data_IF_382856129519
#
_entry.id   IF_382856129519
#
_cell.length_a   1.000
_cell.length_b   1.000
_cell.length_c   1.000
_cell.angle_alpha   90.00
_cell.angle_beta   90.00
_cell.angle_gamma   90.00
#
_symmetry.space_group_name_H-M   'P 1'
#
loop_
_entity.id
_entity.type
_entity.pdbx_description
1 polymer ?
#
# COMPACT_ATOMS: atom_id res chain seq x y z
N UNK A 1 -8.28 35.78 8.92
CA UNK A 1 -7.47 34.76 8.98
C UNK A 1 -7.90 33.25 7.94
N UNK A 2 -8.86 33.03 8.00
CA UNK A 2 -9.47 32.87 6.57
C UNK A 2 -9.98 34.29 6.01
N UNK A 3 -9.93 33.66 4.66
CA UNK A 3 -10.72 34.52 3.52
C UNK A 3 -11.36 34.65 2.97
N UNK A 4 -12.57 35.85 2.48
CA UNK A 4 -13.74 35.27 2.61
C UNK A 4 -14.50 34.21 1.65
N UNK A 5 -13.14 33.71 0.88
CA UNK A 5 -13.21 32.64 0.00
C UNK A 5 -13.48 31.17 0.81
N UNK A 6 -12.12 31.07 1.57
CA UNK A 6 -12.46 29.80 2.64
C UNK A 6 -13.47 30.10 3.82
N UNK A 7 -13.93 31.14 3.95
CA UNK A 7 -15.01 31.46 4.90
C UNK A 7 -16.30 31.00 4.64
N UNK A 8 -16.63 30.84 3.19
CA UNK A 8 -18.05 30.56 2.21
C UNK A 8 -17.89 29.62 2.07
N UNK A 9 -16.52 28.79 1.96
CA UNK A 9 -16.19 27.15 1.24
C UNK A 9 -16.63 26.35 2.73
N UNK A 10 -15.67 26.79 3.53
CA UNK A 10 -15.71 26.15 5.45
C UNK A 10 -17.50 26.11 5.77
N UNK A 11 -18.16 27.43 5.40
CA UNK A 11 -19.70 27.47 6.09
C UNK A 11 -20.52 26.59 4.83
N UNK A 12 -20.74 26.40 3.86
CA UNK A 12 -20.82 25.15 3.12
C UNK A 12 -20.95 23.68 3.24
N UNK A 13 -19.35 23.75 3.92
CA UNK A 13 -19.06 22.55 4.39
C UNK A 13 -19.83 21.96 5.88
N UNK A 14 -19.66 22.96 6.12
CA UNK A 14 -20.35 22.83 8.18
C UNK A 14 -21.64 22.83 7.98
N UNK A 15 -22.50 23.33 7.32
CA UNK A 15 -24.06 22.56 6.81
C UNK A 15 -23.90 21.27 6.95
N UNK A 16 -22.89 20.36 6.65
CA UNK A 16 -23.07 18.96 6.91
C UNK A 16 -23.00 17.99 8.26
N UNK A 17 -22.47 19.30 9.17
CA UNK A 17 -22.36 18.66 10.30
C UNK A 17 -23.57 18.96 10.94
N UNK A 18 -23.70 17.48 11.90
CA UNK A 18 -25.01 16.26 12.00
C UNK A 18 -24.92 16.53 13.51
N UNK A 19 -24.11 16.67 14.21
CA UNK A 19 -24.23 16.80 16.18
C UNK A 19 -23.44 17.63 16.12
N UNK A 20 -23.29 18.29 17.50
CA UNK A 20 -23.00 19.17 18.24
C UNK A 20 -21.27 19.24 18.80
N UNK A 21 -20.48 19.98 18.62
CA UNK A 21 -18.87 19.30 19.58
C UNK A 21 -18.48 20.94 19.63
N UNK A 22 -17.64 21.05 20.74
CA UNK A 22 -16.50 22.17 21.50
C UNK A 22 -15.11 21.78 20.53
N UNK A 23 -14.50 22.96 20.47
CA UNK A 23 -12.86 23.64 19.84
C UNK A 23 -13.07 24.16 21.46
N UNK A 24 -11.65 22.74 22.01
CA UNK A 24 -11.40 23.23 23.03
C UNK A 24 -9.81 23.91 23.35
N UNK A 25 -9.50 25.09 23.11
CA UNK A 25 -8.31 25.70 22.86
C UNK A 25 -7.25 26.25 24.34
N UNK A 26 -6.21 25.62 23.91
CA UNK A 26 -4.83 25.77 24.91
C UNK A 26 -3.63 26.83 24.77
N UNK A 27 -3.86 27.95 24.98
CA UNK A 27 -3.49 29.26 24.57
C UNK A 27 -2.50 30.22 25.06
N UNK A 28 -1.29 30.73 24.63
CA UNK A 28 -0.47 31.42 25.40
C UNK A 28 -0.27 32.80 25.24
N UNK A 29 0.12 33.31 25.22
CA UNK A 29 0.49 35.08 25.04
C UNK A 29 1.08 35.08 23.79
N UNK A 30 1.52 34.15 22.81
CA UNK A 30 2.42 34.59 21.36
C UNK A 30 0.94 35.13 20.02
N UNK A 31 2.00 35.76 19.11
CA UNK A 31 0.93 36.33 18.21
C UNK A 31 0.23 35.14 16.90
N UNK A 32 1.09 34.18 17.02
CA UNK A 32 0.05 32.44 16.32
C UNK A 32 -0.87 31.84 17.72
N UNK A 33 -1.07 32.19 18.90
CA UNK A 33 -2.18 32.06 19.68
C UNK A 33 -3.41 33.10 19.28
N UNK A 34 -2.90 34.26 19.12
CA UNK A 34 -3.99 35.73 18.79
C UNK A 34 -4.57 35.10 17.60
N UNK A 35 -3.47 34.73 16.56
CA UNK A 35 -4.25 33.79 15.25
C UNK A 35 -5.15 32.59 15.31
N UNK A 36 -4.90 31.51 16.42
CA UNK A 36 -5.82 30.55 16.92
C UNK A 36 -6.71 30.86 17.49
N UNK A 37 -7.01 31.84 18.03
CA UNK A 37 -7.90 32.15 18.72
C UNK A 37 -9.09 32.63 17.69
N UNK A 38 -8.71 33.83 16.69
CA UNK A 38 -9.51 34.21 15.23
C UNK A 38 -9.76 33.26 14.83
N UNK A 39 -9.10 32.05 14.43
CA UNK A 39 -9.47 31.23 13.64
C UNK A 39 -10.95 30.31 14.20
N UNK A 40 -10.90 30.24 15.66
CA UNK A 40 -11.61 29.10 16.52
C UNK A 40 -12.65 29.99 16.53
N UNK A 41 -12.66 31.55 16.76
CA UNK A 41 -13.99 32.30 16.82
C UNK A 41 -14.49 32.61 15.28
N UNK A 42 -13.89 32.32 14.52
CA UNK A 42 -14.44 32.45 13.24
C UNK A 42 -15.10 31.04 13.17
N UNK A 43 -14.87 30.28 13.19
CA UNK A 43 -15.21 28.90 12.62
C UNK A 43 -16.77 28.23 13.64
N UNK A 44 -16.31 28.56 15.00
CA UNK A 44 -17.62 28.52 15.22
C UNK A 44 -18.85 29.64 15.61
N UNK A 45 -18.36 30.98 14.61
CA UNK A 45 -19.25 31.43 14.34
C UNK A 45 -20.15 31.36 12.77
N UNK A 46 -19.81 29.92 11.87
CA UNK A 46 -20.11 29.71 10.96
C UNK A 46 -21.60 28.89 11.29
N UNK A 47 -21.51 28.39 12.62
CA UNK A 47 -22.33 26.91 12.94
C UNK A 47 -22.94 27.03 14.04
N UNK A 48 -24.36 27.25 14.44
CA UNK A 48 -24.65 27.02 15.46
C UNK A 48 -24.36 25.76 16.82
N UNK A 49 -23.81 24.82 15.84
CA UNK A 49 -23.43 23.25 16.40
C UNK A 49 -21.82 23.23 16.74
N UNK A 50 -21.46 24.45 16.55
CA UNK A 50 -19.79 24.45 17.35
C UNK A 50 -19.85 25.35 18.23
N UNK A 51 -19.27 25.13 19.26
CA UNK A 51 -18.89 25.73 20.52
C UNK A 51 -17.33 25.79 20.16
N UNK A 52 -16.84 26.90 20.88
CA UNK A 52 -15.24 27.61 21.27
C UNK A 52 -14.94 27.97 22.97
N UNK A 53 -14.14 27.09 23.44
CA UNK A 53 -13.89 27.41 24.95
C UNK A 53 -12.15 27.70 25.18
N UNK A 54 -11.66 28.56 25.68
CA UNK A 54 -10.45 28.95 25.77
C UNK A 54 -9.70 28.15 26.50
N UNK A 55 -10.49 27.68 28.25
CA UNK A 55 -10.00 27.04 29.23
C UNK A 55 -9.12 25.87 29.13
N UNK A 56 -8.78 25.18 28.16
CA UNK A 56 -7.39 24.67 27.78
C UNK A 56 -6.07 24.92 28.57
N UNK A 57 -6.07 23.46 29.01
CA UNK A 57 -4.48 23.16 29.31
C UNK A 57 -3.10 22.77 29.07
N UNK A 58 -3.73 22.45 28.13
CA UNK A 58 -2.25 21.10 27.34
C UNK A 58 -1.05 22.18 27.23
N UNK A 59 0.05 21.00 27.01
CA UNK A 59 1.06 21.47 27.46
C UNK A 59 1.48 22.05 26.20
N UNK A 60 1.20 21.72 24.68
CA UNK A 60 1.35 22.66 23.54
C UNK A 60 0.56 23.64 23.20
N UNK A 61 0.71 24.88 23.09
CA UNK A 61 0.46 25.95 23.41
C UNK A 61 1.17 27.08 22.12
N UNK A 62 0.46 27.44 20.97
CA UNK A 62 -1.33 27.10 20.99
C UNK A 62 -1.57 26.28 20.25
N UNK A 63 -2.66 25.13 20.53
CA UNK A 63 -3.29 24.07 20.36
C UNK A 63 -4.36 24.02 20.58
N UNK A 64 -5.40 23.39 20.22
CA UNK A 64 -6.96 23.37 20.47
C UNK A 64 -6.99 21.72 20.17
N UNK A 65 -8.06 21.12 20.78
CA UNK A 65 -8.66 19.55 20.85
C UNK A 65 -10.32 19.83 20.84
N UNK A 66 -10.85 18.78 19.08
CA UNK A 66 -12.24 18.64 19.91
C UNK A 66 -12.72 17.44 20.16
N UNK A 67 -13.74 18.35 20.91
CA UNK A 67 -14.66 17.16 22.12
C UNK A 67 -16.13 17.01 21.49
N UNK A 68 -16.44 16.25 21.74
CA UNK A 68 -18.05 15.84 20.98
C UNK A 68 -19.02 15.86 22.34
N UNK A 69 -20.31 16.85 22.13
CA UNK A 69 -21.10 16.68 23.14
C UNK A 69 -21.59 15.32 24.02
N UNK A 70 -21.71 14.94 22.78
CA UNK A 70 -22.63 13.37 22.84
C UNK A 70 -21.73 12.47 24.64
N UNK A 71 -20.76 13.01 24.93
CA UNK A 71 -19.48 12.63 25.79
C UNK A 71 -18.75 11.50 25.12
N UNK A 72 -18.79 11.16 24.00
CA UNK A 72 -18.16 10.14 23.04
C UNK A 72 -16.86 10.24 23.71
N UNK A 73 -15.74 9.78 24.02
CA UNK A 73 -14.18 9.94 23.98
C UNK A 73 -13.84 10.11 22.46
N UNK A 74 -13.11 11.25 22.53
CA UNK A 74 -12.58 11.85 21.01
C UNK A 74 -11.13 12.73 22.08
N UNK A 75 -9.97 12.02 20.82
CA UNK A 75 -9.05 12.44 21.32
C UNK A 75 -7.91 13.03 19.78
N UNK A 76 -8.53 14.25 19.64
CA UNK A 76 -7.82 14.50 18.39
C UNK A 76 -7.33 16.27 18.99
N UNK A 77 -6.38 16.62 18.85
CA UNK A 77 -5.75 18.02 18.87
C UNK A 77 -4.97 18.30 18.03
N UNK A 78 -5.03 19.33 17.49
CA UNK A 78 -4.53 20.16 16.41
C UNK A 78 -3.60 21.37 17.56
N UNK A 79 -1.92 21.16 17.35
CA UNK A 79 -1.07 21.83 18.13
C UNK A 79 -0.58 22.69 16.51
N UNK A 80 -1.65 23.54 15.87
CA UNK A 80 -0.66 23.76 14.78
C UNK A 80 -2.28 25.17 14.19
N UNK A 81 -1.77 25.79 13.49
CA UNK A 81 -2.98 26.76 12.60
C UNK A 81 -2.77 26.05 10.98
N UNK A 82 -4.16 25.23 11.15
CA UNK A 82 -4.34 24.16 10.22
C UNK A 82 -4.79 24.67 8.83
N UNK A 83 -4.17 25.93 7.94
CA UNK A 83 -4.73 26.54 7.25
C UNK A 83 -3.06 25.54 6.08
N UNK A 84 -3.36 26.12 4.54
CA UNK A 84 -2.39 25.75 3.82
C UNK A 84 -3.10 24.74 3.00
N UNK A 85 -2.52 23.55 3.05
CA UNK A 85 -2.73 21.98 2.48
C UNK A 85 -3.25 21.78 3.68
N UNK A 86 -3.27 21.73 4.86
CA UNK A 86 -4.27 21.47 6.14
C UNK A 86 -5.48 21.90 6.22
N UNK A 87 -6.13 23.01 5.34
CA UNK A 87 -7.06 23.67 5.76
C UNK A 87 -8.28 22.12 5.02
N UNK A 88 -8.06 21.43 4.06
CA UNK A 88 -8.60 20.19 3.80
C UNK A 88 -8.75 19.50 4.98
N UNK A 89 -7.77 19.41 5.77
CA UNK A 89 -7.99 18.10 6.92
C UNK A 89 -8.56 18.61 8.54
N UNK A 90 -8.57 20.04 8.38
CA UNK A 90 -8.87 20.62 9.36
C UNK A 90 -10.79 20.83 9.02
N UNK A 91 -11.19 20.58 7.72
CA UNK A 91 -12.55 20.82 7.57
C UNK A 91 -13.23 19.15 7.59
N UNK A 92 -11.75 18.04 7.34
CA UNK A 92 -12.98 16.75 7.62
C UNK A 92 -12.70 16.45 9.04
N UNK A 93 -11.83 17.12 9.87
CA UNK A 93 -11.57 16.41 11.23
C UNK A 93 -13.30 17.33 12.03
N UNK A 94 -13.44 18.66 11.67
CA UNK A 94 -14.26 19.20 12.27
C UNK A 94 -15.99 18.11 11.22
N UNK A 95 -15.71 17.74 9.99
CA UNK A 95 -17.25 17.03 9.73
C UNK A 95 -17.13 15.61 10.13
N UNK A 96 -16.06 15.15 10.88
CA UNK A 96 -15.95 13.91 10.69
C UNK A 96 -16.69 13.79 12.59
N UNK A 97 -16.10 14.50 13.00
CA UNK A 97 -16.21 15.13 14.52
C UNK A 97 -18.06 15.68 14.55
N UNK A 98 -18.37 16.34 14.04
CA UNK A 98 -19.61 16.35 13.82
C UNK A 98 -20.53 15.47 13.08
N UNK A 99 -20.00 14.39 13.02
CA UNK A 99 -20.91 12.84 12.42
C UNK A 99 -20.93 12.73 11.37
N UNK A 100 -20.40 13.86 10.12
CA UNK A 100 -20.75 13.62 9.01
C UNK A 100 -19.40 11.95 8.56
N UNK A 101 -20.34 10.77 7.28
CA UNK A 101 -19.52 9.57 6.90
C UNK A 101 -18.22 10.25 6.61
N UNK A 102 -17.27 9.57 7.01
CA UNK A 102 -16.20 9.33 5.86
C UNK A 102 -15.84 8.61 4.62
N UNK A 103 -15.34 9.00 3.38
CA UNK A 103 -15.59 8.39 2.38
C UNK A 103 -14.14 7.23 2.05
N UNK A 104 -14.04 6.44 3.18
CA UNK A 104 -13.38 5.03 3.25
C UNK A 104 -13.87 4.19 2.82
N UNK A 105 -13.71 2.70 2.68
CA UNK A 105 -14.15 1.08 2.30
C UNK A 105 -14.59 0.94 3.98
N UNK A 106 -15.68 0.32 4.30
CA UNK A 106 -16.77 0.16 5.41
C UNK A 106 -15.76 -1.05 6.08
N UNK A 107 -15.07 -1.91 5.49
CA UNK A 107 -13.96 -3.06 6.21
C UNK A 107 -13.38 -2.10 6.95
N UNK A 108 -12.11 -1.27 6.18
CA UNK A 108 -11.39 0.06 7.24
C UNK A 108 -11.57 0.43 8.32
N UNK A 109 -12.98 0.99 8.03
CA UNK A 109 -13.61 1.31 9.31
C UNK A 109 -13.84 0.71 10.55
N UNK A 110 -14.28 -0.76 10.27
CA UNK A 110 -14.52 -1.52 11.35
C UNK A 110 -13.77 -2.19 11.70
N UNK A 111 -12.36 -1.98 10.95
CA UNK A 111 -11.03 -2.59 11.64
C UNK A 111 -10.08 -1.75 12.57
N UNK A 112 -10.43 -0.10 12.00
CA UNK A 112 -9.97 1.02 12.89
C UNK A 112 -10.94 0.76 14.21
N UNK A 113 -12.39 1.11 14.66
CA UNK A 113 -13.27 0.70 15.31
C UNK A 113 -12.67 -0.59 16.30
N UNK A 114 -12.37 -1.43 16.09
CA UNK A 114 -11.76 -2.82 16.72
C UNK A 114 -10.56 -3.02 17.24
N UNK A 115 -9.83 -2.15 16.75
CA UNK A 115 -8.24 -2.06 17.18
C UNK A 115 -8.15 -2.05 19.13
N UNK A 116 -7.69 -2.63 19.12
CA UNK A 116 -7.99 -3.47 20.88
C UNK A 116 -6.58 -2.49 21.51
N UNK A 117 -5.56 -1.90 21.12
CA UNK A 117 -4.63 -1.38 21.81
C UNK A 117 -4.59 0.08 22.31
N UNK A 118 -3.63 0.86 23.13
CA UNK A 118 -3.63 2.00 23.20
C UNK A 118 -2.91 2.57 22.18
N UNK A 119 -3.02 3.36 21.10
CA UNK A 119 -2.29 4.22 20.40
C UNK A 119 -2.14 6.15 20.55
N UNK A 120 -1.50 6.19 21.15
CA UNK A 120 -0.78 8.26 20.72
C UNK A 120 0.08 8.68 19.96
N UNK A 121 -0.70 9.01 18.83
CA UNK A 121 0.11 9.30 17.60
C UNK A 121 0.49 10.86 17.79
N UNK A 122 1.79 11.61 17.41
CA UNK A 122 1.90 12.46 16.88
C UNK A 122 2.70 12.61 15.32
N UNK A 123 2.00 13.40 14.83
CA UNK A 123 2.21 13.81 13.24
C UNK A 123 2.46 15.07 13.02
N UNK A 124 4.00 15.28 13.07
CA UNK A 124 5.03 16.58 12.62
C UNK A 124 4.26 16.89 10.68
N UNK A 125 3.64 18.06 10.84
CA UNK A 125 3.69 18.89 9.47
C UNK A 125 4.05 19.65 9.26
N UNK A 126 3.78 20.58 8.15
CA UNK A 126 4.56 21.67 7.71
C UNK A 126 3.42 22.12 6.67
N UNK A 127 3.06 23.79 6.85
CA UNK A 127 2.16 24.36 5.67
C UNK A 127 2.30 23.97 4.20
N UNK A 128 3.57 23.88 4.37
CA UNK A 128 3.96 23.91 2.39
C UNK A 128 3.73 22.65 2.06
N UNK A 129 3.77 21.67 3.21
CA UNK A 129 3.77 20.05 2.61
C UNK A 129 2.76 19.78 2.12
N UNK A 130 2.81 19.66 0.43
CA UNK A 130 1.89 18.73 -0.68
C UNK A 130 1.34 16.91 0.53
N UNK A 131 2.25 16.49 0.59
CA UNK A 131 1.80 15.43 0.75
C UNK A 131 1.32 14.86 2.47
N UNK A 132 1.52 15.89 3.92
CA UNK A 132 1.14 15.61 5.11
C UNK A 132 -0.11 15.83 4.98
N UNK A 133 -1.21 16.15 4.21
CA UNK A 133 -3.04 15.89 4.19
C UNK A 133 -3.43 14.69 4.28
N UNK A 134 -2.89 13.84 3.53
CA UNK A 134 -3.23 12.12 3.60
C UNK A 134 -3.03 11.52 5.21
N UNK A 135 -1.90 12.24 5.91
CA UNK A 135 -1.66 11.34 6.40
C UNK A 135 -2.00 11.88 8.39
N UNK A 136 -2.45 13.11 7.92
CA UNK A 136 -3.27 14.40 8.91
C UNK A 136 -4.47 13.48 8.97
N UNK A 137 -4.95 13.45 7.83
CA UNK A 137 -6.76 12.88 7.64
C UNK A 137 -6.91 11.54 8.07
N UNK A 138 -5.35 10.54 7.95
CA UNK A 138 -5.84 8.99 8.30
C UNK A 138 -6.00 9.23 9.71
N UNK A 139 -5.25 9.29 10.30
CA UNK A 139 -4.64 9.62 11.48
C UNK A 139 -5.84 10.32 12.42
N UNK A 140 -6.15 11.58 11.83
CA UNK A 140 -7.40 12.07 12.70
C UNK A 140 -9.02 11.53 12.41
N UNK A 141 -8.69 10.85 11.16
CA UNK A 141 -10.09 10.08 11.38
C UNK A 141 -9.76 8.93 12.26
N UNK A 142 -8.82 8.22 11.99
CA UNK A 142 -8.30 6.97 13.57
C UNK A 142 -9.40 7.49 14.86
N UNK A 143 -8.47 8.68 14.90
CA UNK A 143 -9.00 8.97 16.62
C UNK A 143 -10.52 9.57 16.34
N UNK A 144 -10.97 10.13 15.60
CA UNK A 144 -12.76 9.86 15.56
C UNK A 144 -13.44 8.79 15.66
N UNK A 145 -12.57 7.84 15.30
CA UNK A 145 -13.29 6.54 14.72
C UNK A 145 -13.17 5.73 16.41
N UNK A 146 -12.28 5.43 17.03
CA UNK A 146 -11.56 4.80 17.68
C UNK A 146 -10.92 5.30 19.02
N UNK A 147 -11.72 5.67 20.63
CA UNK A 147 -11.41 6.08 21.84
C UNK A 147 -10.24 5.69 22.30
N UNK A 148 -9.81 4.66 22.08
CA UNK A 148 -8.50 4.53 21.79
C UNK A 148 -7.37 5.04 21.35
N UNK A 149 -7.61 5.67 20.09
CA UNK A 149 -6.37 6.43 19.39
C UNK A 149 -6.50 7.63 19.66
N UNK A 150 -5.51 8.20 20.39
CA UNK A 150 -5.03 9.79 20.17
C UNK A 150 -4.22 10.27 19.32
N UNK A 151 -4.77 11.38 18.72
CA UNK A 151 -4.03 12.30 17.63
C UNK A 151 -3.42 13.80 17.76
N UNK A 152 -2.49 13.92 18.03
CA UNK A 152 -2.15 15.35 17.82
C UNK A 152 -1.06 15.17 16.57
N UNK A 153 -2.14 16.47 15.86
CA UNK A 153 -1.09 17.19 14.52
C UNK A 153 0.04 18.68 14.87
N UNK A 154 1.11 18.56 14.85
CA UNK A 154 1.90 19.33 15.04
C UNK A 154 2.14 20.02 14.03
N UNK A 155 2.39 21.16 13.64
CA UNK A 155 3.07 22.26 13.00
C UNK A 155 4.66 22.24 13.57
N UNK A 156 5.51 22.06 12.78
CA UNK A 156 6.62 22.13 12.78
C UNK A 156 6.98 23.64 13.17
N UNK A 157 6.50 24.52 12.07
CA UNK A 157 6.99 25.68 12.48
C UNK A 157 6.39 26.74 13.93
N UNK A 158 5.77 25.75 14.73
CA UNK A 158 5.14 25.95 15.86
C UNK A 158 6.31 25.61 17.13
N UNK A 159 6.56 24.71 16.62
CA UNK A 159 7.34 23.90 17.59
C UNK A 159 8.43 23.51 17.08
N UNK A 160 9.21 23.93 16.81
CA UNK A 160 11.09 23.97 16.59
C UNK A 160 11.89 22.87 17.25
N UNK A 161 11.47 23.41 18.84
CA UNK A 161 11.92 22.69 19.80
C UNK A 161 11.71 21.42 19.68
N UNK A 162 10.84 20.80 19.00
CA UNK A 162 10.49 19.36 19.30
C UNK A 162 11.18 18.77 18.18
N UNK A 163 10.97 19.41 17.04
CA UNK A 163 11.63 19.14 15.53
C UNK A 163 13.13 18.78 15.74
N UNK A 164 13.66 19.88 16.27
CA UNK A 164 15.35 19.70 17.00
C UNK A 164 15.33 18.54 17.91
N UNK A 165 14.97 19.04 19.24
CA UNK A 165 15.18 17.74 19.82
C UNK A 165 14.28 16.36 19.47
N UNK A 166 13.99 15.52 18.41
CA UNK A 166 13.53 14.73 17.67
C UNK A 166 14.36 14.33 16.44
N UNK A 167 14.93 15.50 16.09
CA UNK A 167 16.20 15.66 14.49
C UNK A 167 14.86 14.90 13.64
N UNK A 168 13.94 15.65 13.08
CA UNK A 168 12.74 15.21 12.29
C UNK A 168 13.39 16.25 10.99
N UNK A 169 13.95 15.12 9.92
CA UNK A 169 14.77 15.97 8.61
C UNK A 169 13.31 16.13 7.59
N UNK A 170 12.36 15.34 8.26
CA UNK A 170 11.29 14.83 6.49
C UNK A 170 10.03 15.32 7.07
N UNK A 171 8.92 15.43 6.58
CA UNK A 171 7.50 15.84 6.98
C UNK A 171 6.81 15.26 5.78
N UNK A 172 5.39 14.64 6.01
CA UNK A 172 4.69 14.24 7.60
C UNK A 172 5.75 13.07 7.99
N UNK A 173 6.06 13.33 9.86
CA UNK A 173 7.03 12.69 10.37
C UNK A 173 5.85 12.10 11.57
N UNK A 174 5.83 10.51 11.81
CA UNK A 174 4.77 9.88 12.32
C UNK A 174 5.40 9.45 13.61
N UNK A 175 5.20 9.45 14.90
CA UNK A 175 5.06 8.71 16.26
C UNK A 175 4.25 8.18 16.87
N UNK A 176 4.44 6.73 17.06
CA UNK A 176 3.29 6.21 17.83
C UNK A 176 3.74 6.02 19.21
N UNK A 177 3.27 6.38 20.62
CA UNK A 177 3.37 5.84 21.62
C UNK A 177 5.07 6.66 21.97
N UNK A 178 5.57 7.60 21.79
CA UNK A 178 7.28 8.31 21.61
C UNK A 178 8.03 7.81 20.95
N UNK A 179 7.98 6.49 20.20
CA UNK A 179 8.62 6.00 18.93
C UNK A 179 8.40 6.23 17.69
N UNK A 180 9.30 6.20 16.90
CA UNK A 180 9.09 6.40 15.35
C UNK A 180 8.68 5.43 15.19
N UNK A 181 7.26 5.66 14.29
CA UNK A 181 6.24 4.61 13.40
C UNK A 181 6.46 5.16 12.03
N UNK A 182 7.38 6.00 11.30
CA UNK A 182 7.37 6.52 9.75
C UNK A 182 7.28 7.58 9.57
N UNK A 183 7.88 8.04 7.63
CA UNK A 183 7.80 9.26 7.30
C UNK A 183 6.95 9.01 5.65
N UNK A 184 5.91 10.19 5.27
CA UNK A 184 6.21 10.26 3.78
C UNK A 184 4.65 9.66 3.82
N UNK A 185 4.32 9.56 2.48
CA UNK A 185 2.70 9.34 2.25
C UNK A 185 2.65 8.22 2.91
N UNK A 186 1.27 7.99 3.79
CA UNK A 186 0.38 6.97 4.22
C UNK A 186 -0.81 6.60 4.42
N UNK A 187 -1.38 6.15 3.85
CA UNK A 187 -3.04 6.28 3.94
C UNK A 187 -3.48 5.04 5.33
N UNK A 188 -4.63 5.57 5.70
CA UNK A 188 -5.48 5.19 6.76
C UNK A 188 -5.30 3.38 6.49
N UNK A 189 -5.20 2.85 5.53
CA UNK A 189 -5.53 1.21 5.58
C UNK A 189 -3.90 0.38 5.72
N UNK A 190 -2.89 1.52 5.51
CA UNK A 190 -1.45 0.78 5.50
C UNK A 190 -1.01 1.10 6.97
N UNK A 191 -1.87 2.33 7.71
CA UNK A 191 -1.75 2.27 9.06
C UNK A 191 -2.18 1.55 9.99
N UNK A 192 -3.50 1.43 9.72
CA UNK A 192 -4.17 0.51 10.54
C UNK A 192 -3.75 -1.30 9.94
N UNK A 193 -3.13 -1.13 8.98
CA UNK A 193 -2.16 -2.68 8.75
C UNK A 193 -1.13 -3.21 9.75
N UNK A 194 -0.58 -2.12 9.88
CA UNK A 194 0.93 -1.89 10.62
C UNK A 194 0.34 -2.18 12.19
N UNK A 195 -0.81 -1.73 12.70
CA UNK A 195 -0.95 -1.70 14.16
C UNK A 195 -1.88 -2.52 14.35
N UNK A 196 -2.71 -3.83 13.64
CA UNK A 196 -3.56 -4.90 13.54
C UNK A 196 -2.56 -6.14 13.76
N UNK A 197 -2.09 -6.24 15.28
CA UNK A 197 -1.26 -7.34 15.67
C UNK A 197 -2.18 -8.42 15.62
N UNK A 198 -3.38 -8.04 16.05
CA UNK A 198 -4.45 -9.00 16.26
C UNK A 198 -5.64 -9.67 14.73
N UNK A 199 -4.68 -8.81 14.06
CA UNK A 199 -4.74 -9.28 12.31
C UNK A 199 -4.94 -10.82 12.34
N UNK A 200 -4.02 -10.99 12.16
CA UNK A 200 -3.73 -12.38 12.32
C UNK A 200 -4.73 -13.58 12.43
N UNK A 201 -5.20 -13.37 14.23
CA UNK A 201 -5.77 -14.17 15.12
C UNK A 201 -7.63 -14.23 14.29
N UNK A 202 -7.70 -12.52 13.78
CA UNK A 202 -9.03 -12.52 13.46
C UNK A 202 -9.32 -12.64 12.05
N UNK A 203 -8.32 -12.61 11.05
CA UNK A 203 -8.15 -13.46 9.54
C UNK A 203 -8.11 -14.69 10.05
N UNK A 204 -7.22 -15.65 10.34
CA UNK A 204 -7.69 -17.26 10.92
C UNK A 204 -9.24 -16.97 11.20
N UNK A 205 -9.63 -16.50 12.19
CA UNK A 205 -11.09 -16.79 12.66
C UNK A 205 -12.30 -16.68 10.88
N UNK A 206 -11.55 -15.53 10.42
CA UNK A 206 -12.43 -15.52 9.05
C UNK A 206 -12.18 -16.79 8.09
N UNK A 207 -11.11 -17.00 7.62
CA UNK A 207 -10.71 -18.40 7.33
C UNK A 207 -11.46 -19.72 7.54
N UNK A 208 -10.87 -19.92 8.93
CA UNK A 208 -11.62 -21.45 9.71
C UNK A 208 -13.51 -20.82 9.71
N UNK A 209 -14.22 -19.89 9.15
CA UNK A 209 -15.51 -19.81 9.44
C UNK A 209 -16.07 -20.27 7.91
N UNK A 210 -15.01 -20.15 7.14
CA UNK A 210 -15.78 -20.41 5.80
C UNK A 210 -16.21 -21.94 5.50
N UNK A 211 -17.04 -22.12 5.01
CA UNK A 211 -17.47 -23.54 4.39
C UNK A 211 -16.63 -23.75 2.99
N UNK A 212 -16.32 -25.19 3.30
CA UNK A 212 -15.62 -26.17 1.97
C UNK A 212 -15.56 -25.41 0.50
N UNK A 213 -14.79 -25.30 -0.17
CA UNK A 213 -14.78 -25.29 -1.41
C UNK A 213 -14.68 -26.58 -2.01
N UNK A 214 -15.60 -26.28 -3.71
CA UNK A 214 -15.18 -27.44 -4.27
C UNK A 214 -13.88 -27.32 -5.21
N UNK A 215 -13.65 -26.00 -4.87
CA UNK A 215 -12.38 -25.78 -5.62
C UNK A 215 -11.45 -24.76 -5.42
N UNK A 216 -10.51 -25.27 -4.56
CA UNK A 216 -9.69 -23.64 -3.52
C UNK A 216 -8.34 -23.56 -4.63
N UNK A 217 -8.03 -22.25 -5.21
CA UNK A 217 -6.95 -21.89 -6.13
C UNK A 217 -6.42 -20.91 -5.58
N UNK A 218 -4.90 -21.57 -5.09
CA UNK A 218 -3.80 -21.03 -4.15
C UNK A 218 -2.62 -19.87 -5.43
N UNK A 219 -2.83 -18.78 -5.72
CA UNK A 219 -2.13 -18.04 -6.28
C UNK A 219 -3.10 -17.24 -7.72
N UNK A 220 -2.65 -15.38 -7.20
CA UNK A 220 -3.78 -15.14 -7.36
C UNK A 220 -3.24 -14.10 -8.89
N UNK A 221 -2.24 -15.01 -9.51
CA UNK A 221 -1.92 -14.32 -11.01
C UNK A 221 -2.33 -15.10 -11.88
N UNK A 222 -1.98 -14.76 -13.32
CA UNK A 222 -3.05 -14.80 -14.80
C UNK A 222 -3.71 -16.24 -15.12
N UNK A 223 -2.76 -17.37 -14.62
CA UNK A 223 -2.86 -18.75 -13.96
C UNK A 223 -3.94 -19.16 -12.90
N UNK A 224 -4.07 -18.24 -11.94
CA UNK A 224 -5.44 -18.76 -10.70
C UNK A 224 -6.82 -18.14 -11.41
N UNK A 225 -6.13 -16.51 -11.81
CA UNK A 225 -7.45 -15.82 -12.31
C UNK A 225 -8.39 -16.84 -13.80
N UNK A 226 -7.33 -17.22 -14.59
CA UNK A 226 -8.43 -18.28 -15.85
C UNK A 226 -9.07 -19.35 -14.84
N UNK A 227 -8.21 -20.12 -14.09
CA UNK A 227 -8.40 -21.33 -13.67
C UNK A 227 -10.29 -20.53 -12.33
N UNK A 228 -10.07 -20.10 -11.66
CA UNK A 228 -11.29 -19.26 -11.20
C UNK A 228 -12.48 -18.89 -12.08
N UNK A 229 -12.27 -18.62 -13.27
CA UNK A 229 -13.18 -17.83 -14.07
C UNK A 229 -13.58 -19.29 -14.66
N UNK A 230 -13.18 -20.24 -15.22
CA UNK A 230 -13.32 -21.13 -15.62
C UNK A 230 -14.01 -22.27 -14.47
N UNK A 231 -13.61 -22.50 -13.31
CA UNK A 231 -14.45 -23.59 -12.40
C UNK A 231 -15.71 -22.67 -12.11
N UNK A 232 -15.20 -21.22 -11.71
CA UNK A 232 -16.84 -20.30 -11.74
C UNK A 232 -18.23 -20.67 -12.59
N UNK A 233 -17.57 -21.16 -13.77
CA UNK A 233 -18.69 -21.54 -14.80
C UNK A 233 -19.25 -22.35 -14.85
N UNK A 234 -18.75 -23.33 -14.23
CA UNK A 234 -19.45 -24.74 -13.98
C UNK A 234 -20.24 -24.61 -12.48
N UNK A 235 -20.46 -23.61 -12.08
CA UNK A 235 -21.17 -23.39 -10.89
C UNK A 235 -21.06 -24.39 -9.57
N UNK A 236 -19.73 -24.54 -9.62
CA UNK A 236 -19.08 -24.76 -8.64
C UNK A 236 -18.59 -23.54 -7.53
N UNK A 237 -18.59 -23.72 -5.93
CA UNK A 237 -18.30 -23.21 -5.19
C UNK A 237 -16.60 -22.93 -5.17
N UNK A 238 -16.07 -22.19 -5.47
CA UNK A 238 -14.83 -21.31 -6.18
C UNK A 238 -14.14 -20.16 -4.65
N UNK A 239 -12.87 -20.73 -4.43
CA UNK A 239 -12.04 -19.85 -3.65
C UNK A 239 -11.19 -19.74 -4.35
N UNK A 240 -10.20 -18.41 -4.30
CA UNK A 240 -9.29 -17.51 -4.93
C UNK A 240 -8.24 -17.23 -3.46
N UNK A 241 -7.32 -17.86 -3.20
CA UNK A 241 -6.28 -17.43 -2.07
C UNK A 241 -4.77 -16.67 -3.09
N UNK A 242 -4.85 -15.13 -2.80
CA UNK A 242 -3.61 -15.00 -3.36
C UNK A 242 -3.04 -13.81 -1.87
N UNK A 243 -1.50 -13.84 -2.00
CA UNK A 243 -0.74 -13.09 -1.48
C UNK A 243 -1.15 -11.13 -2.02
N UNK A 244 -1.07 -11.76 -3.29
CA UNK A 244 -1.01 -9.86 -4.13
C UNK A 244 -2.20 -10.61 -5.52
N UNK A 245 -3.30 -10.17 -5.66
CA UNK A 245 -3.86 -10.43 -7.03
C UNK A 245 -3.48 -10.41 -8.33
N UNK A 246 -3.33 -10.40 -9.07
CA UNK A 246 -2.37 -10.21 -10.39
C UNK A 246 -1.13 -10.26 -10.27
N UNK A 247 -0.72 -11.06 -9.30
CA UNK A 247 0.65 -12.23 -9.67
C UNK A 247 2.24 -11.12 -10.03
N UNK A 248 2.58 -11.42 -11.36
CA UNK A 248 4.17 -10.93 -11.40
C UNK A 248 3.60 -9.80 -12.52
N UNK A 249 2.11 -9.63 -13.13
CA UNK A 249 2.07 -8.77 -14.13
C UNK A 249 1.40 -7.51 -13.62
N UNK A 250 1.42 -7.49 -12.38
CA UNK A 250 1.10 -5.65 -11.75
C UNK A 250 3.21 -4.76 -11.74
N UNK A 251 4.12 -5.99 -11.82
CA UNK A 251 5.32 -5.35 -11.39
C UNK A 251 5.89 -4.95 -13.59
N UNK A 252 5.06 -5.35 -14.13
CA UNK A 252 5.38 -5.30 -15.24
C UNK A 252 4.90 -3.90 -16.15
N UNK A 253 5.82 -3.18 -17.12
CA UNK A 253 5.19 -2.37 -17.54
C UNK A 253 4.79 -2.04 -18.49
N UNK A 254 5.06 -2.59 -20.05
CA UNK A 254 4.56 -2.66 -21.37
C UNK A 254 4.34 -4.41 -21.24
N UNK A 255 3.30 -5.15 -22.21
CA UNK A 255 2.76 -6.28 -22.14
C UNK A 255 2.11 -5.74 -23.83
N UNK A 256 2.73 -6.69 -25.05
CA UNK A 256 2.79 -6.77 -26.13
C UNK A 256 2.44 -7.91 -26.66
N UNK A 257 2.37 -9.30 -25.96
CA UNK A 257 2.60 -10.48 -26.14
C UNK A 257 1.09 -10.89 -25.47
N UNK A 258 0.03 -10.21 -25.29
CA UNK A 258 -1.11 -10.85 -24.96
C UNK A 258 -1.71 -10.70 -26.18
N UNK A 259 -2.33 -12.04 -26.68
CA UNK A 259 -3.13 -12.61 -28.04
C UNK A 259 -4.40 -11.67 -27.72
N UNK A 260 -4.45 -11.16 -28.85
CA UNK A 260 -5.89 -10.22 -29.02
C UNK A 260 -5.84 -8.75 -28.78
N UNK A 261 -4.56 -8.73 -27.75
CA UNK A 261 -4.09 -7.18 -27.24
C UNK A 261 -2.93 -6.56 -27.79
N UNK A 262 -3.03 -6.00 -28.46
CA UNK A 262 -1.98 -4.88 -29.03
C UNK A 262 -1.25 -4.73 -28.18
N UNK A 263 -1.28 -3.75 -27.27
CA UNK A 263 -0.33 -3.12 -25.86
C UNK A 263 -1.48 -3.12 -24.81
N UNK A 264 -0.66 -3.89 -23.91
CA UNK A 264 -1.61 -3.03 -22.42
C UNK A 264 0.20 -2.73 -21.37
N UNK A 265 -0.52 -2.51 -20.08
CA UNK A 265 0.51 -2.31 -19.19
C UNK A 265 -0.07 -3.71 -17.74
N UNK A 266 0.86 -3.76 -17.06
CA UNK A 266 0.20 -4.74 -15.69
C UNK A 266 -0.23 -4.49 -15.06
N UNK A 267 -0.59 -3.27 -14.13
CA UNK A 267 -1.64 -2.33 -13.66
C UNK A 267 -3.00 -2.86 -14.05
N UNK A 268 -3.11 -2.32 -15.16
CA UNK A 268 -4.23 -2.59 -16.55
C UNK A 268 -4.79 -3.88 -16.58
N UNK A 269 -3.98 -4.68 -16.91
CA UNK A 269 -4.21 -6.23 -16.93
C UNK A 269 -4.42 -6.91 -15.99
N UNK A 270 -3.75 -6.50 -14.55
CA UNK A 270 -4.21 -7.20 -13.75
C UNK A 270 -5.98 -6.64 -12.60
N UNK A 271 -5.99 -5.46 -13.16
CA UNK A 271 -7.34 -5.02 -12.82
C UNK A 271 -8.33 -5.89 -13.78
N UNK A 272 -8.15 -5.70 -15.28
CA UNK A 272 -9.11 -6.55 -16.17
C UNK A 272 -9.24 -7.93 -15.48
N UNK A 273 -7.91 -8.88 -15.51
CA UNK A 273 -8.22 -10.08 -14.66
C UNK A 273 -9.34 -10.28 -13.15
N UNK A 274 -9.27 -9.46 -12.48
CA UNK A 274 -9.94 -9.08 -11.45
C UNK A 274 -11.21 -8.78 -11.61
N UNK A 275 -11.65 -8.18 -12.31
CA UNK A 275 -12.70 -7.94 -12.74
C UNK A 275 -13.88 -8.85 -13.44
N UNK A 276 -13.12 -9.92 -14.46
CA UNK A 276 -13.60 -11.33 -15.05
C UNK A 276 -13.86 -12.23 -13.80
N UNK A 277 -13.17 -12.03 -13.00
CA UNK A 277 -13.07 -13.11 -11.98
C UNK A 277 -14.27 -13.02 -10.95
N UNK A 278 -14.40 -11.50 -10.87
CA UNK A 278 -15.45 -11.13 -9.37
C UNK A 278 -16.65 -11.04 -10.87
N UNK A 279 -16.42 -10.73 -11.79
CA UNK A 279 -17.96 -11.13 -12.66
C UNK A 279 -18.62 -12.54 -12.18
N UNK A 280 -18.35 -13.34 -12.13
CA UNK A 280 -18.76 -14.93 -11.55
C UNK A 280 -18.88 -15.22 -10.22
N UNK A 281 -18.89 -13.94 -9.24
CA UNK A 281 -19.45 -14.17 -8.21
C UNK A 281 -17.72 -14.54 -7.14
N UNK A 282 -16.81 -14.82 -7.58
CA UNK A 282 -15.89 -15.45 -6.99
C UNK A 282 -15.20 -14.98 -5.88
N UNK A 283 -14.69 -15.82 -4.55
CA UNK A 283 -14.38 -15.36 -3.46
C UNK A 283 -13.44 -14.63 -3.04
N UNK A 284 -12.80 -13.73 -3.83
CA UNK A 284 -11.09 -13.27 -3.19
C UNK A 284 -11.19 -12.99 -1.93
N UNK A 285 -9.85 -14.40 -1.65
CA UNK A 285 -9.22 -13.87 -0.40
C UNK A 285 -7.35 -13.71 -0.77
N UNK A 286 -7.29 -11.89 -0.52
CA UNK A 286 -6.48 -11.55 -1.08
C UNK A 286 -5.55 -11.49 0.16
N UNK A 287 -4.22 -10.69 -0.02
CA UNK A 287 -3.25 -10.95 1.35
C UNK A 287 -2.92 -12.65 2.35
N UNK A 288 -3.23 -13.50 1.69
CA UNK A 288 -3.21 -14.73 2.04
C UNK A 288 -2.38 -15.27 1.47
N UNK A 289 -1.46 -15.82 2.67
CA UNK A 289 0.05 -16.65 2.31
C UNK A 289 -0.43 -17.96 2.33
N UNK A 290 -0.34 -18.89 1.65
CA UNK A 290 -0.45 -20.15 2.06
C UNK A 290 0.98 -20.67 1.95
N UNK A 291 1.21 -21.75 3.81
CA UNK A 291 2.32 -22.16 3.75
C UNK A 291 2.72 -23.61 4.20
N UNK A 292 1.23 -24.35 4.10
CA UNK A 292 1.21 -26.09 4.03
C UNK A 292 -0.14 -26.16 3.05
N UNK A 293 0.16 -27.62 2.11
CA UNK A 293 -0.72 -28.14 2.25
C UNK A 293 -1.19 -29.24 2.82
N UNK A 294 -1.74 -29.99 3.16
CA UNK A 294 -2.47 -31.26 3.62
C UNK A 294 -3.55 -32.29 3.35
N UNK A 295 -2.82 -33.39 2.21
CA UNK A 295 -3.65 -33.74 1.56
C UNK A 295 -5.51 -34.95 2.05
N UNK A 296 -5.84 -34.91 1.34
CA UNK A 296 -6.78 -35.96 2.22
C UNK A 296 -6.51 -37.07 2.34
N UNK A 297 -7.10 -37.68 3.35
CA UNK A 297 -6.63 -38.99 4.16
C UNK A 297 -7.34 -40.02 3.42
N UNK A 298 -8.25 -40.03 2.50
CA UNK A 298 -8.80 -41.08 1.76
C UNK A 298 -9.24 -40.03 0.22
N UNK A 299 -9.81 -40.56 -0.68
CA UNK A 299 -10.60 -40.02 -1.52
C UNK A 299 -11.83 -39.76 -1.99
N UNK A 300 -12.14 -38.98 -2.45
CA UNK A 300 -13.55 -37.73 -2.09
C UNK A 300 -13.19 -37.35 -0.51
N UNK A 301 -12.48 -37.14 0.12
CA UNK A 301 -12.00 -36.51 1.45
C UNK A 301 -12.20 -34.95 1.11
N UNK A 302 -11.72 -34.09 2.36
CA UNK A 302 -11.03 -32.51 1.69
C UNK A 302 -9.54 -32.70 1.85
N UNK A 303 -9.49 -31.65 1.23
CA UNK A 303 -7.77 -30.87 0.88
C UNK A 303 -7.53 -29.81 2.34
N UNK A 304 -6.67 -30.12 3.22
CA UNK A 304 -6.96 -28.66 3.76
C UNK A 304 -5.72 -27.27 3.46
N UNK A 305 -5.71 -26.59 3.32
CA UNK A 305 -4.31 -25.13 2.88
C UNK A 305 -4.64 -24.37 4.59
N UNK A 306 -3.65 -24.69 4.93
CA UNK A 306 -3.00 -23.86 6.16
C UNK A 306 -2.49 -22.30 5.33
N UNK A 307 -2.44 -21.06 5.86
CA UNK A 307 -1.99 -19.81 5.79
C UNK A 307 -0.99 -19.16 6.67
N UNK A 308 -0.38 -18.39 6.33
CA UNK A 308 0.10 -17.74 7.54
C UNK A 308 -0.09 -16.78 8.35
N UNK A 309 -1.38 -16.18 8.24
CA UNK A 309 -2.19 -16.12 9.21
C UNK A 309 -2.62 -17.04 10.46
N UNK A 310 -2.54 -17.99 10.33
CA UNK A 310 -2.77 -19.14 11.21
C UNK A 310 -4.25 -19.85 10.19
N UNK A 311 -5.17 -19.28 9.88
CA UNK A 311 -6.31 -20.02 8.87
C UNK A 311 -6.44 -21.28 8.08
N UNK A 312 -6.98 -21.36 8.28
CA UNK A 312 -7.26 -22.60 6.86
C UNK A 312 -8.18 -22.88 6.45
N UNK A 313 -8.09 -22.96 4.94
CA UNK A 313 -9.30 -23.47 4.26
C UNK A 313 -9.35 -24.84 3.82
N UNK A 314 -10.55 -25.14 3.72
CA UNK A 314 -11.17 -26.93 2.84
C UNK A 314 -11.80 -26.86 1.78
N UNK A 315 -11.45 -27.84 1.10
CA UNK A 315 -11.62 -28.28 -0.65
C UNK A 315 -11.56 -29.33 -0.93
N UNK A 316 -12.66 -29.80 -1.83
CA UNK A 316 -12.46 -30.73 -2.39
C UNK A 316 -10.85 -31.10 -3.66
N UNK A 317 -10.85 -30.34 -4.36
CA UNK A 317 -10.02 -29.98 -4.84
C UNK A 317 -8.66 -28.70 -4.70
N UNK A 318 -7.68 -28.97 -5.16
CA UNK A 318 -6.82 -27.57 -4.92
C UNK A 318 -5.95 -27.42 -6.19
N UNK A 319 -5.74 -26.02 -6.39
CA UNK A 319 -5.17 -25.40 -7.62
C UNK A 319 -3.89 -24.95 -7.55
N UNK A 320 -2.36 -25.26 -7.57
CA UNK A 320 -1.72 -24.59 -6.93
C UNK A 320 -0.95 -23.86 -8.23
N UNK A 321 -1.10 -22.31 -8.25
CA UNK A 321 -0.75 -21.04 -9.46
C UNK A 321 -0.13 -20.18 -9.06
N UNK A 322 0.56 -20.42 -7.81
CA UNK A 322 1.73 -19.79 -6.97
C UNK A 322 2.81 -18.95 -7.92
N UNK A 323 3.06 -19.44 -8.97
CA UNK A 323 3.98 -19.12 -9.67
C UNK A 323 5.30 -19.24 -9.32
N UNK A 324 6.43 -18.20 -9.93
CA UNK A 324 7.75 -18.19 -9.24
C UNK A 324 8.13 -16.81 -9.05
N UNK A 325 9.60 -16.86 -8.79
CA UNK A 325 10.19 -15.50 -8.83
C UNK A 325 11.28 -15.36 -9.01
N UNK A 326 11.96 -14.26 -10.27
CA UNK A 326 12.95 -13.78 -10.77
C UNK A 326 14.20 -14.11 -9.39
N UNK A 327 15.39 -15.02 -9.92
CA UNK A 327 16.68 -14.74 -8.78
C UNK A 327 17.03 -13.06 -9.30
N UNK A 328 17.36 -12.10 -8.12
CA UNK A 328 18.01 -10.82 -8.59
C UNK A 328 19.44 -11.03 -8.56
N UNK A 329 19.91 -9.89 -9.16
CA UNK A 329 21.58 -10.03 -8.80
C UNK A 329 22.11 -9.58 -7.58
N UNK A 330 21.45 -8.52 -7.23
CA UNK A 330 21.39 -8.37 -5.68
C UNK A 330 22.81 -7.05 -5.53
N UNK A 331 22.73 -5.89 -6.83
CA UNK A 331 23.71 -4.79 -6.85
C UNK A 331 23.26 -4.08 -7.11
N UNK A 332 23.44 -2.32 -6.77
CA UNK A 332 23.13 -1.17 -6.94
C UNK A 332 22.65 -1.12 -8.15
N UNK A 333 21.37 -0.04 -8.71
CA UNK A 333 21.00 0.21 -9.37
C UNK A 333 20.08 -1.03 -10.09
N UNK A 334 20.27 -2.25 -9.10
CA UNK A 334 19.40 -3.17 -10.03
C UNK A 334 17.91 -2.48 -9.68
N UNK A 335 17.51 -2.43 -8.65
CA UNK A 335 16.44 -1.45 -8.33
C UNK A 335 16.00 -0.57 -9.34
N UNK A 336 16.83 0.42 -8.92
CA UNK A 336 16.63 1.70 -10.23
C UNK A 336 16.25 1.44 -11.13
N UNK A 337 17.03 0.66 -11.98
CA UNK A 337 16.90 0.23 -13.07
C UNK A 337 16.11 -0.44 -13.69
N UNK A 338 15.03 -1.06 -12.69
CA UNK A 338 14.02 -2.24 -12.94
C UNK A 338 12.90 -1.23 -13.98
N UNK A 339 12.81 -2.28 -14.91
CA UNK A 339 11.77 -1.88 -16.19
C UNK A 339 12.27 -0.63 -16.79
N UNK A 340 13.97 -0.56 -16.54
CA UNK A 340 14.02 0.66 -17.22
C UNK A 340 15.56 0.43 -17.90
N UNK A 341 15.49 -0.93 -18.56
CA UNK A 341 16.80 -1.34 -19.17
C UNK A 341 17.36 -2.86 -18.22
N UNK A 342 16.75 -2.86 -16.76
CA UNK A 342 17.19 -4.52 -16.56
C UNK A 342 15.52 -5.28 -16.96
N UNK A 343 15.73 -6.28 -17.18
CA UNK A 343 14.53 -7.04 -17.78
C UNK A 343 15.04 -8.41 -17.11
N UNK A 344 14.00 -9.42 -16.90
CA UNK A 344 14.05 -10.77 -16.47
C UNK A 344 13.72 -11.79 -17.57
N UNK A 345 12.55 -11.03 -18.80
CA UNK A 345 12.22 -12.05 -19.64
C UNK A 345 12.98 -12.05 -21.13
N UNK A 346 13.34 -12.24 -21.75
CA UNK A 346 14.06 -12.04 -23.35
C UNK A 346 12.85 -12.28 -24.31
N UNK A 347 11.99 -12.67 -23.78
CA UNK A 347 11.02 -12.75 -25.11
C UNK A 347 9.96 -11.79 -24.97
N UNK A 348 9.81 -11.25 -23.74
CA UNK A 348 8.60 -9.92 -23.40
C UNK A 348 9.19 -8.90 -23.99
N UNK A 349 10.97 -8.45 -23.46
CA UNK A 349 11.52 -7.29 -23.72
C UNK A 349 12.32 -7.03 -25.07
N UNK A 350 12.93 -8.32 -25.29
CA UNK A 350 13.92 -8.67 -26.74
C UNK A 350 13.86 -7.70 -27.69
N UNK A 351 12.08 -7.66 -28.26
CA UNK A 351 11.99 -6.54 -28.89
C UNK A 351 11.75 -5.06 -29.20
N UNK A 352 12.24 -4.75 -28.00
CA UNK A 352 12.78 -3.23 -27.61
C UNK A 352 13.88 -2.74 -27.88
N UNK A 353 14.83 -3.76 -27.64
CA UNK A 353 16.53 -3.66 -27.48
C UNK A 353 16.64 -3.35 -29.49
N UNK A 354 15.79 -3.39 -29.91
CA UNK A 354 16.59 -3.74 -31.60
C UNK A 354 17.71 -2.95 -32.12
N UNK A 355 18.53 -3.33 -32.62
CA UNK A 355 19.82 -2.31 -32.58
C UNK A 355 20.58 -2.24 -31.58
N UNK A 356 19.84 -1.77 -30.08
CA UNK A 356 21.48 -1.81 -29.03
C UNK A 356 22.05 -3.01 -28.82
N UNK A 357 22.44 -2.39 -27.56
CA UNK A 357 24.03 -3.21 -26.78
C UNK A 357 22.91 -4.12 -25.46
N UNK A 358 22.96 -5.17 -25.33
CA UNK A 358 22.22 -5.59 -24.15
C UNK A 358 23.52 -6.98 -23.54
N UNK A 359 23.25 -6.64 -22.41
CA UNK A 359 24.23 -7.87 -21.69
C UNK A 359 23.26 -8.86 -20.99
N UNK A 360 23.47 -10.13 -20.71
CA UNK A 360 22.68 -11.32 -20.33
C UNK A 360 23.57 -11.45 -19.22
N UNK A 361 22.94 -11.83 -17.94
CA UNK A 361 23.18 -12.01 -16.88
C UNK A 361 23.39 -13.65 -16.09
N UNK A 362 24.60 -14.46 -16.43
CA UNK A 362 24.11 -16.36 -15.75
C UNK A 362 24.41 -16.77 -17.62
N UNK A 363 25.04 -17.90 -17.28
CA UNK A 363 25.53 -19.19 -18.43
C UNK A 363 25.29 -20.26 -18.47
N UNK A 364 24.15 -20.33 -17.30
CA UNK A 364 23.04 -21.98 -17.66
C UNK A 364 22.23 -22.06 -19.01
N UNK A 365 21.55 -22.84 -19.27
CA UNK A 365 20.55 -22.97 -21.01
C UNK A 365 19.98 -21.45 -20.95
N UNK A 366 19.10 -21.19 -19.82
CA UNK A 366 18.35 -20.51 -19.99
C UNK A 366 19.17 -18.86 -20.42
N UNK A 367 20.44 -18.93 -19.84
CA UNK A 367 20.71 -17.80 -19.83
C UNK A 367 21.73 -17.37 -21.43
N UNK A 368 22.20 -19.03 -22.08
CA UNK A 368 22.58 -18.92 -23.16
C UNK A 368 21.56 -18.92 -24.02
N UNK A 369 20.42 -19.65 -24.33
CA UNK A 369 19.30 -19.14 -24.87
C UNK A 369 19.00 -17.94 -25.20
N UNK A 370 18.87 -17.14 -24.09
CA UNK A 370 18.29 -16.13 -23.96
C UNK A 370 19.68 -15.25 -25.11
N UNK A 371 20.88 -14.94 -25.06
CA UNK A 371 21.86 -14.83 -25.10
C UNK A 371 21.46 -14.84 -26.52
N UNK A 372 21.69 -16.17 -27.46
CA UNK A 372 21.40 -16.14 -28.77
C UNK A 372 19.73 -16.07 -29.67
N UNK A 373 18.69 -15.91 -28.17
CA UNK A 373 17.74 -15.34 -29.05
C UNK A 373 18.04 -13.58 -29.43
N UNK A 374 18.41 -13.29 -28.39
CA UNK A 374 18.62 -11.69 -28.44
C UNK A 374 19.58 -11.35 -29.82
N UNK A 375 20.64 -12.04 -29.86
CA UNK A 375 21.37 -12.24 -30.88
C UNK A 375 20.99 -11.98 -32.48
N UNK A 376 20.01 -12.46 -32.36
CA UNK A 376 19.46 -12.06 -33.58
C UNK A 376 18.78 -10.63 -34.25
N UNK A 377 18.10 -9.71 -32.66
CA UNK A 377 17.83 -8.83 -32.80
C UNK A 377 18.19 -7.82 -32.60
N UNK A 378 19.42 -7.53 -31.91
CA UNK A 378 20.29 -6.62 -30.80
C UNK A 378 21.55 -6.34 -31.47
N UNK A 379 22.26 -5.12 -31.32
CA UNK A 379 23.67 -4.83 -32.45
C UNK A 379 24.45 -6.01 -31.79
N UNK A 380 24.23 -6.29 -30.31
CA UNK A 380 25.74 -6.47 -29.84
C UNK A 380 24.78 -6.95 -28.55
N UNK A 381 25.22 -8.86 -27.89
CA UNK A 381 25.22 -9.41 -26.76
C UNK A 381 26.33 -9.24 -25.90
N UNK A 382 26.63 -9.12 -25.03
CA UNK A 382 27.51 -9.63 -23.50
C UNK A 382 27.44 -10.34 -23.01
N UNK A 383 27.44 -11.72 -22.64
CA UNK A 383 26.85 -12.38 -21.82
C UNK A 383 28.23 -12.70 -20.98
N UNK A 384 27.66 -12.70 -19.50
CA UNK A 384 28.53 -12.35 -18.18
C UNK A 384 28.29 -13.83 -17.45
N UNK A 385 29.11 -14.86 -17.37
CA UNK A 385 29.04 -16.08 -16.48
C UNK A 385 29.67 -16.15 -14.69
N UNK A 386 29.29 -16.09 -14.29
CA UNK A 386 29.95 -15.95 -12.54
C UNK A 386 30.82 -16.94 -12.00
N UNK A 387 31.23 -18.54 -12.68
CA UNK A 387 31.79 -19.54 -12.84
C UNK A 387 32.73 -19.04 -13.84
N UNK A 388 33.91 -20.09 -13.95
CA UNK A 388 34.82 -20.15 -14.85
C UNK A 388 34.33 -20.84 -16.33
N UNK A 389 33.31 -21.59 -16.07
CA UNK A 389 32.84 -21.92 -17.40
C UNK A 389 31.54 -21.82 -17.34
N UNK A 390 30.44 -22.02 -18.84
CA UNK A 390 29.26 -21.86 -19.01
C UNK A 390 28.65 -23.63 -18.51
N UNK A 391 27.45 -23.51 -17.42
CA UNK A 391 26.91 -24.65 -17.69
C UNK A 391 26.09 -25.05 -18.32
N UNK A 392 25.47 -24.21 -19.66
CA UNK A 392 25.20 -25.20 -20.34
C UNK A 392 25.34 -25.79 -20.92
N UNK A 393 24.09 -26.41 -21.99
CA UNK A 393 24.68 -27.54 -22.63
C UNK A 393 25.04 -27.42 -23.83
N UNK A 394 26.42 -28.50 -24.34
CA UNK A 394 27.18 -28.00 -25.10
C UNK A 394 26.99 -27.52 -26.61
N UNK A 395 25.85 -28.12 -26.76
CA UNK A 395 25.29 -27.55 -27.97
C UNK A 395 24.96 -26.06 -28.16
N UNK A 396 24.44 -25.44 -27.40
CA UNK A 396 23.95 -24.09 -26.81
C UNK A 396 25.08 -23.49 -27.07
N UNK A 397 26.14 -23.81 -26.08
CA UNK A 397 27.39 -23.20 -25.96
C UNK A 397 28.06 -23.04 -27.36
N UNK A 398 28.07 -24.25 -28.35
CA UNK A 398 28.85 -24.12 -29.24
C UNK A 398 28.15 -23.30 -30.49
N UNK A 399 26.79 -23.08 -30.12
CA UNK A 399 26.02 -22.45 -30.89
C UNK A 399 26.28 -21.07 -30.26
N UNK A 400 26.29 -20.10 -29.12
CA UNK A 400 26.35 -19.43 -28.87
C UNK A 400 27.98 -18.77 -29.35
N UNK A 401 28.84 -19.54 -29.28
CA UNK A 401 30.32 -19.56 -29.98
C UNK A 401 30.32 -19.14 -31.41
N UNK A 402 29.16 -19.62 -32.08
CA UNK A 402 28.80 -18.83 -33.66
C UNK A 402 28.43 -17.94 -33.55
N UNK A 403 28.41 -17.31 -33.35
CA UNK A 403 27.41 -15.86 -33.06
C UNK A 403 28.88 -14.51 -33.50
N UNK A 404 28.63 -14.00 -34.50
CA UNK A 404 29.66 -13.24 -34.90
C UNK A 404 29.61 -11.52 -33.61
N UNK A 405 28.23 -11.20 -33.33
CA UNK A 405 27.73 -10.17 -32.32
C UNK A 405 27.81 -10.85 -30.67
N UNK A 406 28.55 -12.08 -30.32
CA UNK A 406 28.37 -12.15 -28.87
C UNK A 406 29.66 -12.08 -28.51
N UNK A 407 29.83 -11.78 -27.34
CA UNK A 407 30.86 -11.99 -26.38
C UNK A 407 30.70 -12.56 -25.20
N UNK A 408 31.90 -13.33 -24.75
CA UNK A 408 31.18 -14.08 -23.66
C UNK A 408 32.62 -13.85 -22.44
N UNK A 409 32.02 -13.67 -21.14
CA UNK A 409 32.85 -13.29 -19.92
C UNK A 409 32.90 -14.00 -19.35
N UNK A 410 33.51 -14.93 -18.70
CA UNK A 410 33.54 -16.11 -17.45
C UNK A 410 34.13 -15.48 -16.28
N UNK A 411 34.25 -16.07 -15.20
CA UNK A 411 34.64 -15.48 -13.91
C UNK A 411 34.06 -14.17 -13.39
N UNK A 412 33.00 -13.77 -14.49
CA UNK A 412 32.63 -11.87 -14.57
C UNK A 412 30.83 -11.98 -13.34
N UNK A 413 31.56 -11.32 -12.42
CA UNK A 413 30.57 -10.73 -11.59
C UNK A 413 30.03 -9.58 -11.83
N UNK A 414 28.99 -9.16 -12.03
CA UNK A 414 27.87 -8.02 -11.90
C UNK A 414 28.31 -7.36 -10.57
N UNK A 415 28.78 -5.90 -10.50
CA UNK A 415 29.22 -5.03 -9.04
C UNK A 415 28.20 -3.68 -9.11
N UNK A 416 27.78 -3.50 -10.13
CA UNK A 416 26.77 -2.37 -10.39
C UNK A 416 26.28 -2.29 -11.72
N UNK A 417 24.96 -1.63 -11.49
CA UNK A 417 24.03 -1.29 -12.66
C UNK A 417 24.00 0.07 -12.92
N UNK A 418 24.42 0.60 -14.45
CA UNK A 418 24.24 2.15 -14.63
C UNK A 418 24.23 2.46 -15.46
#
# INVERSE_FOLDING_TARGET
MLDDTLLAQLKAYLERVAQPFTLVASLDDSASAAQMRTLLEQIAGLSDKIAVRFDGSDARRPSFALERASGQALHLRFAAIPLGHEFTSLVLALLWTGGHPPKVEPETIETIRALGGDYRFEVYMSLSCHNCPDVVQALSLMAVLNPRVQTVVIDGALHQGEVESRQIMAVPAIYLNGEWFGSGRMDVAEIVARLDTGSAERDAAKLNAKEPYDVLIVGGGPAGAAAAVYAARKGIRVGLAAERFGGQVNDTLAIENYISVLETDGPKFGMALEAHVRQYGVELLNQQRAEKLIPAKQEGGMITVEFASGGRLQARSVILSTGARWRTVNVPGEAEYRNKGVAYCPHCDGPLFKGKRVSVIGGGNSGVEAAIDLAGLVAHVTLLEFAPELRADAVLVSKLRSLPNVTIHTNAQTTEIT
#
